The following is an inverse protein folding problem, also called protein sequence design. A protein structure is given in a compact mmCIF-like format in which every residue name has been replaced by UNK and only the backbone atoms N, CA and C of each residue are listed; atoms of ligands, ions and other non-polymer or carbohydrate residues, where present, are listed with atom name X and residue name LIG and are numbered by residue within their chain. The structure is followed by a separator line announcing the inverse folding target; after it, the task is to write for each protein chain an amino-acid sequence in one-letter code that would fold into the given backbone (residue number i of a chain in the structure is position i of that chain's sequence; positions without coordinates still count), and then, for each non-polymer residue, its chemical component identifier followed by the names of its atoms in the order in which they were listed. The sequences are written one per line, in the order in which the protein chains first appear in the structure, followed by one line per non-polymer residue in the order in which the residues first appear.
data_IF_646394378166
#
_entry.id   IF_646394378166
#
_cell.length_a   1.000
_cell.length_b   1.000
_cell.length_c   1.000
_cell.angle_alpha   90.00
_cell.angle_beta   90.00
_cell.angle_gamma   90.00
#
_symmetry.space_group_name_H-M   'P 1'
#
loop_
_entity.id
_entity.type
_entity.pdbx_description
1 polymer ?
#
# COMPACT_ATOMS: atom_id res chain seq x y z
N UNK A 1 -17.73 18.15 -10.51
CA UNK A 1 -18.34 16.72 -10.44
C UNK A 1 -17.18 15.98 -10.26
N UNK A 2 -17.19 14.92 -9.37
CA UNK A 2 -16.29 13.88 -8.92
C UNK A 2 -15.75 13.27 -9.80
N UNK A 3 -14.76 12.80 -10.46
CA UNK A 3 -13.90 12.03 -11.42
C UNK A 3 -14.19 10.56 -11.16
N UNK A 4 -14.21 9.96 -11.45
CA UNK A 4 -14.34 8.03 -11.47
C UNK A 4 -13.08 7.74 -11.00
N UNK A 5 -12.62 6.73 -10.21
CA UNK A 5 -11.20 6.41 -10.47
C UNK A 5 -11.14 5.54 -11.72
N UNK A 6 -9.89 5.71 -12.37
CA UNK A 6 -9.73 5.02 -13.96
C UNK A 6 -9.83 3.74 -14.11
N UNK A 7 -9.20 2.60 -12.76
CA UNK A 7 -9.21 1.23 -12.57
C UNK A 7 -10.07 0.54 -11.82
N UNK A 8 -11.04 1.66 -11.32
CA UNK A 8 -11.96 0.93 -10.36
C UNK A 8 -12.61 -0.08 -11.12
N UNK A 9 -13.34 -0.16 -12.25
CA UNK A 9 -14.27 -1.14 -13.05
C UNK A 9 -12.84 -2.42 -13.22
N UNK A 10 -11.56 -2.19 -13.62
CA UNK A 10 -11.28 -2.86 -13.56
C UNK A 10 -10.18 -3.74 -12.42
N UNK A 11 -10.62 -3.43 -11.60
CA UNK A 11 -10.57 -3.65 -10.40
C UNK A 11 -12.02 -5.13 -9.34
N UNK A 12 -13.09 -4.79 -10.44
CA UNK A 12 -14.56 -5.04 -10.00
C UNK A 12 -14.70 -6.27 -10.67
N UNK A 13 -14.21 -6.13 -12.28
CA UNK A 13 -13.71 -6.91 -13.20
C UNK A 13 -12.84 -8.14 -12.53
N UNK A 14 -11.67 -7.89 -11.98
CA UNK A 14 -11.24 -8.85 -11.30
C UNK A 14 -11.34 -9.22 -10.10
N UNK A 15 -11.90 -9.13 -9.28
CA UNK A 15 -12.70 -9.73 -8.05
C UNK A 15 -14.20 -10.49 -8.51
N UNK A 16 -14.57 -9.87 -9.30
CA UNK A 16 -15.47 -11.09 -10.20
C UNK A 16 -15.27 -12.08 -10.48
N UNK A 17 -14.11 -12.44 -11.10
CA UNK A 17 -13.33 -13.37 -11.72
C UNK A 17 -12.79 -14.35 -10.57
N UNK A 18 -12.90 -13.63 -9.11
CA UNK A 18 -12.02 -14.19 -8.25
C UNK A 18 -12.85 -14.73 -7.11
N UNK A 19 -14.67 -14.71 -7.36
CA UNK A 19 -15.28 -14.99 -6.70
C UNK A 19 -16.57 -13.95 -5.73
N UNK A 20 -16.18 -13.02 -6.28
CA UNK A 20 -17.17 -12.09 -5.57
C UNK A 20 -17.94 -11.82 -6.24
N UNK A 21 -19.53 -11.11 -5.61
CA UNK A 21 -20.85 -11.26 -6.00
C UNK A 21 -20.34 -9.39 -6.27
N UNK A 22 -20.88 -9.13 -7.66
CA UNK A 22 -20.58 -7.95 -8.25
C UNK A 22 -22.11 -7.48 -8.73
N UNK A 23 -22.85 -7.94 -8.73
CA UNK A 23 -24.31 -7.80 -8.98
C UNK A 23 -25.14 -6.62 -7.96
N UNK A 24 -24.30 -6.44 -6.72
CA UNK A 24 -24.79 -5.68 -5.98
C UNK A 24 -23.93 -4.83 -5.55
N UNK A 25 -23.42 -4.32 -5.84
CA UNK A 25 -21.74 -3.63 -5.56
C UNK A 25 -22.91 -1.96 -5.98
N UNK A 26 -22.68 -1.31 -4.57
CA UNK A 26 -23.22 0.00 -4.06
C UNK A 26 -22.72 0.62 -3.91
N UNK A 27 -21.53 0.93 -4.40
CA UNK A 27 -20.54 2.09 -3.98
C UNK A 27 -19.48 2.16 -5.61
N UNK A 28 -19.03 3.29 -5.54
CA UNK A 28 -18.56 3.67 -6.25
C UNK A 28 -17.04 4.46 -5.99
N UNK A 29 -15.83 4.03 -6.56
CA UNK A 29 -15.09 4.62 -6.32
C UNK A 29 -14.63 6.29 -7.34
N UNK A 30 -14.56 7.30 -6.55
CA UNK A 30 -14.55 8.59 -7.16
C UNK A 30 -13.36 9.49 -6.21
N UNK A 31 -13.19 10.97 -6.95
CA UNK A 31 -12.42 11.68 -6.48
C UNK A 31 -12.92 12.46 -4.81
N UNK A 32 -12.39 13.23 -4.05
CA UNK A 32 -13.12 14.12 -3.06
C UNK A 32 -12.07 15.17 -3.41
N UNK A 33 -12.69 16.29 -3.08
CA UNK A 33 -11.53 18.01 -2.82
C UNK A 33 -11.35 17.50 -2.03
N UNK A 34 -9.48 17.37 -1.51
CA UNK A 34 -8.67 17.73 -0.55
C UNK A 34 -8.49 16.14 -0.04
N UNK A 35 -9.28 15.10 -0.16
CA UNK A 35 -8.76 13.31 -0.07
C UNK A 35 -8.48 12.30 -0.45
N UNK A 36 -8.31 13.04 -1.99
CA UNK A 36 -7.73 11.96 -3.01
C UNK A 36 -9.22 11.27 -3.26
N UNK A 37 -9.23 9.90 -3.73
CA UNK A 37 -10.45 8.35 -3.57
C UNK A 37 -10.56 8.13 -2.67
N UNK A 38 -12.19 8.03 -2.36
CA UNK A 38 -12.75 7.27 -1.65
C UNK A 38 -14.07 6.58 -2.20
N UNK A 39 -14.93 5.93 -1.35
CA UNK A 39 -16.02 5.04 -1.67
C UNK A 39 -17.27 5.87 -1.08
N UNK A 40 -17.89 5.86 -2.73
CA UNK A 40 -19.60 6.46 -2.68
C UNK A 40 -20.54 5.76 -2.97
N UNK A 41 -21.15 5.96 -2.16
CA UNK A 41 -22.60 5.04 -2.35
C UNK A 41 -23.59 5.95 -3.22
N UNK A 42 -24.13 4.50 -4.04
CA UNK A 42 -24.63 5.36 -5.61
C UNK A 42 -26.18 4.94 -4.94
N UNK A 43 -26.76 4.55 -3.64
CA UNK A 43 -28.42 4.90 -3.01
C UNK A 43 -27.88 5.16 -1.56
N UNK A 44 -29.43 5.60 -1.20
CA UNK A 44 -28.85 5.33 0.46
C UNK A 44 -29.06 4.05 1.26
N UNK A 45 -27.66 3.79 2.36
CA UNK A 45 -27.71 2.90 2.82
C UNK A 45 -27.80 2.83 4.13
N UNK A 46 -28.31 1.97 4.70
CA UNK A 46 -29.13 1.87 6.24
C UNK A 46 -27.28 1.76 7.26
N UNK A 47 -27.47 1.70 8.69
CA UNK A 47 -26.14 1.53 9.46
C UNK A 47 -26.16 0.07 9.46
N UNK A 48 -24.50 -0.01 8.73
CA UNK A 48 -24.13 -1.78 9.02
C UNK A 48 -24.59 -2.21 7.89
N UNK A 49 -25.20 -2.20 6.77
CA UNK A 49 -25.52 -2.81 5.94
C UNK A 49 -23.91 -3.08 4.80
N UNK A 50 -23.92 -4.53 4.84
CA UNK A 50 -22.63 -4.36 4.25
C UNK A 50 -22.58 -4.17 2.55
N UNK A 51 -20.78 -3.44 2.34
CA UNK A 51 -21.24 -2.61 0.88
C UNK A 51 -20.38 -3.47 -0.01
N UNK A 52 -19.54 -4.74 0.35
CA UNK A 52 -19.11 -5.80 -0.36
C UNK A 52 -18.62 -6.57 0.29
N UNK A 53 -18.31 -8.08 0.16
CA UNK A 53 -17.45 -9.11 0.76
C UNK A 53 -16.33 -9.58 -0.55
N UNK A 54 -14.91 -9.03 0.36
CA UNK A 54 -13.99 -9.58 -0.96
C UNK A 54 -13.64 -10.72 0.09
N UNK A 55 -13.36 -11.90 -1.41
CA UNK A 55 -12.30 -13.05 -1.03
C UNK A 55 -11.67 -13.35 -0.53
N UNK A 56 -11.42 -13.78 0.10
CA UNK A 56 -9.86 -13.81 1.36
C UNK A 56 -8.46 -14.34 0.68
N UNK A 57 -8.96 -15.23 -0.18
CA UNK A 57 -7.62 -15.26 -1.07
C UNK A 57 -7.10 -14.23 -2.19
N UNK A 58 -7.83 -13.09 -2.37
CA UNK A 58 -7.82 -11.62 -2.97
C UNK A 58 -6.98 -10.69 -2.02
N UNK A 59 -6.67 -10.49 -0.71
CA UNK A 59 -6.26 -9.93 0.18
C UNK A 59 -4.77 -10.39 0.04
N UNK A 60 -4.17 -9.21 -0.23
CA UNK A 60 -2.50 -9.28 -0.04
C UNK A 60 -2.33 -9.08 1.45
N UNK A 61 -1.71 -10.25 1.25
CA UNK A 61 -1.42 -10.44 2.82
C UNK A 61 0.19 -11.70 2.64
N UNK A 62 0.70 -12.01 3.90
CA UNK A 62 1.78 -13.28 3.86
C UNK A 62 1.12 -14.46 3.62
N UNK A 63 0.19 -14.55 3.69
CA UNK A 63 -0.38 -16.12 4.09
C UNK A 63 -0.26 -16.17 2.35
N UNK A 64 -1.05 -15.00 1.61
CA UNK A 64 -1.39 -14.97 -0.42
C UNK A 64 -0.07 -14.84 -1.02
N UNK A 65 0.88 -13.89 -0.21
CA UNK A 65 2.06 -14.37 -0.75
C UNK A 65 3.16 -15.31 -0.46
N UNK A 66 3.40 -15.63 0.93
CA UNK A 66 4.52 -16.51 1.03
C UNK A 66 5.32 -17.56 0.13
N UNK A 67 3.69 -18.34 -0.35
CA UNK A 67 3.41 -19.64 -1.79
C UNK A 67 4.34 -19.40 -3.01
N UNK A 68 4.13 -17.84 -3.29
CA UNK A 68 4.89 -17.14 -4.53
C UNK A 68 6.79 -17.05 -4.27
N UNK A 69 7.46 -16.55 -3.01
CA UNK A 69 8.39 -16.50 -2.84
C UNK A 69 9.09 -17.24 -1.92
N UNK A 70 10.58 -17.90 -2.53
CA UNK A 70 11.47 -18.45 -1.31
C UNK A 70 11.55 -18.34 0.27
N UNK A 71 11.91 -19.52 0.38
CA UNK A 71 11.61 -19.32 2.08
C UNK A 71 12.89 -18.85 2.41
N UNK A 72 12.77 -17.77 3.68
CA UNK A 72 13.71 -16.97 4.12
C UNK A 72 14.31 -17.52 5.21
N UNK A 73 15.24 -17.69 5.73
CA UNK A 73 16.16 -17.48 7.13
C UNK A 73 16.74 -16.25 7.53
N UNK A 74 16.21 -15.54 8.63
CA UNK A 74 14.81 -15.34 9.18
C UNK A 74 13.86 -15.34 8.13
N UNK A 75 12.65 -15.87 8.57
CA UNK A 75 11.53 -15.46 7.72
C UNK A 75 10.66 -13.90 7.75
N UNK A 76 10.59 -13.79 6.24
CA UNK A 76 10.14 -12.05 6.01
C UNK A 76 8.75 -11.93 7.11
N UNK A 77 9.18 -10.63 7.52
CA UNK A 77 7.37 -10.33 8.35
C UNK A 77 6.57 -9.88 7.67
N UNK A 78 5.54 -9.79 7.79
CA UNK A 78 4.23 -9.78 6.42
C UNK A 78 4.23 -8.17 6.18
N UNK A 79 4.51 -7.03 6.93
CA UNK A 79 5.11 -6.14 6.46
C UNK A 79 6.38 -6.27 5.20
N UNK A 80 7.38 -6.97 5.47
CA UNK A 80 8.62 -6.74 4.91
C UNK A 80 8.30 -7.68 3.59
N UNK A 81 7.66 -8.50 3.41
CA UNK A 81 7.01 -9.43 2.01
C UNK A 81 6.18 -8.53 1.17
N UNK A 82 5.05 -8.26 2.12
CA UNK A 82 3.96 -7.42 1.38
C UNK A 82 4.86 -6.10 1.01
N UNK A 83 5.57 -4.89 1.18
CA UNK A 83 6.23 -4.43 1.10
C UNK A 83 7.37 -4.27 -0.36
N UNK A 84 8.37 -5.90 -0.18
CA UNK A 84 8.70 -6.15 -1.22
C UNK A 84 8.15 -6.40 -2.40
N UNK A 85 6.61 -7.15 -2.20
CA UNK A 85 5.63 -7.80 -3.78
C UNK A 85 5.63 -6.42 -4.18
N UNK A 86 4.79 -5.53 -3.46
CA UNK A 86 4.84 -4.33 -3.64
C UNK A 86 5.60 -3.33 -4.69
N UNK A 87 6.70 -3.35 -4.39
CA UNK A 87 7.56 -2.50 -4.84
C UNK A 87 8.51 -2.74 -5.91
N UNK A 88 8.53 -4.35 -6.02
CA UNK A 88 8.41 -5.17 -7.34
C UNK A 88 7.78 -4.46 -8.17
N UNK A 89 6.14 -4.72 -8.27
CA UNK A 89 5.19 -4.94 -9.02
C UNK A 89 4.73 -3.16 -8.90
N UNK A 90 5.41 -2.13 -8.33
CA UNK A 90 5.00 -0.89 -8.80
C UNK A 90 4.56 -0.58 -10.20
N UNK A 91 3.56 0.03 -10.34
CA UNK A 91 3.11 0.47 -12.08
C UNK A 91 4.42 1.46 -12.19
N UNK A 92 5.12 1.75 -13.27
CA UNK A 92 5.70 2.52 -13.92
C UNK A 92 4.98 3.15 -14.94
N UNK A 93 3.67 2.95 -15.61
CA UNK A 93 2.46 3.95 -15.92
C UNK A 93 1.42 3.48 -14.91
N UNK A 94 0.04 3.59 -15.79
CA UNK A 94 -1.10 3.21 -15.45
C UNK A 94 -1.64 2.03 -14.54
N UNK A 95 -0.94 0.76 -14.97
CA UNK A 95 -1.30 -0.42 -14.56
C UNK A 95 -0.15 -1.49 -14.62
N UNK A 96 -0.34 -2.37 -12.93
CA UNK A 96 0.78 -3.21 -12.45
C UNK A 96 0.90 -4.07 -13.52
N UNK A 97 1.87 -4.75 -13.84
CA UNK A 97 2.28 -6.30 -14.85
C UNK A 97 2.43 -7.03 -13.21
N UNK A 98 1.80 -7.38 -12.30
CA UNK A 98 2.04 -7.90 -11.29
C UNK A 98 0.92 -9.36 -11.72
N UNK A 99 0.83 -10.59 -12.10
CA UNK A 99 -0.24 -11.86 -12.77
C UNK A 99 -1.16 -11.93 -11.41
N UNK A 100 -0.88 -11.91 -9.79
CA UNK A 100 -1.75 -11.86 -8.96
C UNK A 100 -2.79 -10.66 -8.53
N UNK A 101 -2.27 -10.10 -8.40
CA UNK A 101 -3.05 -8.85 -7.71
C UNK A 101 -2.66 -7.27 -8.83
N UNK A 102 -2.37 -7.68 -9.74
CA UNK A 102 -2.22 -6.29 -10.50
C UNK A 102 -3.11 -5.51 -10.98
N UNK A 103 -4.63 -5.83 -10.46
CA UNK A 103 -5.77 -4.65 -10.65
C UNK A 103 -5.90 -3.90 -8.90
N UNK A 104 -5.79 -4.84 -8.44
CA UNK A 104 -5.63 -4.56 -6.54
C UNK A 104 -4.31 -3.38 -6.77
N UNK A 105 -2.78 -3.52 -7.40
CA UNK A 105 -2.08 -2.70 -6.87
C UNK A 105 -1.95 -1.58 -7.83
N UNK A 106 -2.94 -1.91 -8.60
CA UNK A 106 -3.53 -0.29 -9.96
C UNK A 106 -3.86 0.84 -9.69
N UNK A 107 -4.56 0.18 -7.72
CA UNK A 107 -5.55 1.17 -7.58
C UNK A 107 -5.00 2.12 -6.34
N UNK A 108 -3.73 1.48 -6.10
CA UNK A 108 -2.93 2.26 -5.10
C UNK A 108 -2.89 3.71 -4.97
N UNK A 109 -2.10 4.19 -4.06
CA UNK A 109 -1.87 5.70 -4.19
C UNK A 109 -0.56 5.60 -4.68
N UNK A 110 -0.04 6.26 -6.26
CA UNK A 110 1.09 6.76 -6.46
C UNK A 110 1.93 7.54 -6.09
N UNK A 111 1.59 8.37 -5.21
CA UNK A 111 2.38 9.17 -4.60
C UNK A 111 2.39 9.33 -2.87
N UNK A 112 3.23 9.82 -2.40
CA UNK A 112 3.02 10.08 -0.51
C UNK A 112 3.78 11.03 -0.51
N UNK A 113 3.74 12.29 -1.19
CA UNK A 113 4.36 13.26 -1.19
C UNK A 113 3.28 14.53 -0.36
N UNK A 114 2.47 13.93 -0.09
CA UNK A 114 1.43 14.89 1.34
C UNK A 114 2.16 14.12 2.59
N UNK A 115 3.12 13.10 2.73
CA UNK A 115 3.04 12.12 3.90
C UNK A 115 4.65 12.40 4.90
N UNK A 116 4.28 12.73 6.28
CA UNK A 116 5.23 13.53 6.68
C UNK A 116 6.84 13.18 6.68
N UNK A 117 6.34 11.71 6.59
CA UNK A 117 7.61 10.52 6.24
C UNK A 117 8.46 10.47 5.28
N UNK A 118 8.02 10.77 4.08
CA UNK A 118 8.45 11.15 2.56
C UNK A 118 9.22 12.37 2.95
N UNK A 119 8.61 13.68 3.71
CA UNK A 119 9.82 15.09 3.42
C UNK A 119 10.82 14.27 4.35
N UNK A 120 10.49 13.83 5.50
CA UNK A 120 11.44 13.54 6.46
C UNK A 120 12.88 13.08 5.69
N UNK A 121 12.34 11.91 5.14
CA UNK A 121 12.93 10.63 4.25
C UNK A 121 14.03 11.56 2.79
N UNK A 122 13.20 12.59 2.20
CA UNK A 122 13.75 13.49 1.09
C UNK A 122 15.23 13.89 1.94
N UNK A 123 14.75 14.90 3.00
CA UNK A 123 15.36 16.00 4.05
C UNK A 123 16.62 14.79 4.09
N UNK A 124 16.72 13.94 4.35
CA UNK A 124 17.71 12.79 5.17
C UNK A 124 18.83 12.30 4.57
N UNK A 125 17.85 12.48 3.08
CA UNK A 125 18.72 11.58 1.67
C UNK A 125 19.39 12.44 0.92
N UNK A 126 19.62 13.53 1.19
CA UNK A 126 19.87 14.64 -0.02
C UNK A 126 19.76 14.79 -1.06
N UNK A 127 18.52 14.79 -1.27
CA UNK A 127 18.25 15.31 -2.38
C UNK A 127 18.17 17.00 -2.34
N UNK A 128 19.12 17.40 -3.12
CA UNK A 128 19.94 19.09 -2.68
C UNK A 128 18.70 19.81 -2.59
N UNK A 129 17.21 19.76 -3.43
CA UNK A 129 16.44 20.82 -3.74
C UNK A 129 14.78 20.40 -3.08
N UNK A 130 15.05 20.29 -1.89
CA UNK A 130 13.28 19.89 -0.87
C UNK A 130 13.67 21.25 0.43
N UNK A 131 13.69 22.41 -0.19
CA UNK A 131 13.39 23.54 0.93
C UNK A 131 12.05 23.80 1.16
N UNK A 132 11.12 23.21 1.23
CA UNK A 132 9.75 23.27 1.49
C UNK A 132 9.65 21.95 2.09
N UNK A 133 10.09 20.69 1.71
CA UNK A 133 10.02 19.93 2.98
C UNK A 133 11.07 20.07 4.23
N UNK A 134 12.09 20.23 4.01
CA UNK A 134 12.81 21.40 5.26
C UNK A 134 11.87 21.88 6.11
N UNK A 135 11.03 23.24 5.69
CA UNK A 135 10.25 23.94 6.53
C UNK A 135 9.03 23.15 6.96
N UNK A 136 8.17 22.39 6.24
CA UNK A 136 7.52 21.74 7.01
C UNK A 136 7.58 20.43 7.92
N UNK A 137 9.17 19.96 7.47
CA UNK A 137 9.90 19.22 8.73
C UNK A 137 9.54 19.97 9.88
N UNK A 138 10.20 21.05 9.79
CA UNK A 138 10.33 22.02 10.67
C UNK A 138 9.75 22.48 11.83
N UNK A 139 8.24 22.20 11.08
CA UNK A 139 6.68 22.84 11.51
C UNK A 139 6.05 21.77 12.31
N UNK A 140 6.91 20.50 12.36
CA UNK A 140 6.33 19.49 12.99
C UNK A 140 6.33 19.69 14.30
N UNK A 141 5.45 19.51 15.38
CA UNK A 141 5.76 19.25 17.06
C UNK A 141 6.90 17.99 17.16
N UNK A 142 7.31 18.39 18.41
CA UNK A 142 8.75 17.53 18.59
C UNK A 142 8.32 15.94 18.42
N UNK A 143 7.18 15.99 19.54
CA UNK A 143 6.86 14.84 19.19
C UNK A 143 6.29 14.07 18.15
N UNK A 144 5.79 14.63 16.99
CA UNK A 144 5.84 13.89 15.39
C UNK A 144 7.17 13.62 15.07
N UNK A 145 8.25 14.54 14.91
CA UNK A 145 9.56 14.31 14.54
C UNK A 145 10.10 13.06 15.17
N UNK A 146 10.11 12.99 16.74
CA UNK A 146 10.62 11.85 17.14
C UNK A 146 10.15 10.48 16.52
N UNK A 147 8.83 10.23 16.37
CA UNK A 147 8.23 9.06 15.76
C UNK A 147 8.76 9.09 14.40
N UNK A 148 8.60 10.03 13.89
CA UNK A 148 9.10 9.84 12.36
C UNK A 148 10.36 9.66 12.08
N UNK A 149 11.31 9.18 12.97
CA UNK A 149 12.79 9.13 13.13
C UNK A 149 12.53 7.66 13.52
N UNK A 150 12.04 7.15 14.78
CA UNK A 150 12.20 6.03 14.69
C UNK A 150 11.59 5.03 13.67
N UNK A 151 10.53 5.74 12.97
CA UNK A 151 9.66 4.97 11.69
C UNK A 151 10.69 5.05 10.68
N UNK A 152 11.50 6.02 10.32
CA UNK A 152 12.63 5.99 9.59
C UNK A 152 13.84 4.55 9.80
N UNK A 153 14.27 4.83 11.46
CA UNK A 153 14.84 3.42 11.80
C UNK A 153 14.51 2.32 11.40
N UNK A 154 13.48 1.76 11.59
CA UNK A 154 12.59 1.01 11.14
C UNK A 154 12.49 0.71 9.36
N UNK A 155 11.96 1.58 8.83
CA UNK A 155 12.07 1.36 7.33
C UNK A 155 13.63 0.86 7.04
N UNK A 156 14.90 1.77 7.72
CA UNK A 156 16.17 1.55 7.07
C UNK A 156 16.13 -0.19 7.85
N UNK A 157 15.60 -0.59 9.25
CA UNK A 157 16.00 -1.90 9.29
C UNK A 157 15.36 -2.90 8.11
N UNK A 158 14.48 -2.49 7.91
CA UNK A 158 13.51 -3.53 6.95
C UNK A 158 13.94 -3.62 5.42
N UNK A 159 14.50 -2.63 4.89
CA UNK A 159 14.80 -1.94 3.43
C UNK A 159 16.30 -3.26 3.86
N UNK A 160 17.46 -3.08 4.54
CA UNK A 160 18.54 -4.25 4.91
C UNK A 160 18.16 -5.52 4.96
N UNK A 161 17.16 -5.99 5.42
CA UNK A 161 16.95 -7.15 5.18
C UNK A 161 16.04 -7.82 3.71
N UNK A 162 15.57 -6.74 3.25
CA UNK A 162 14.78 -7.01 2.26
C UNK A 162 16.36 -7.39 1.16
N UNK A 163 17.45 -6.00 1.04
CA UNK A 163 18.33 -6.38 0.38
C UNK A 163 18.99 -7.54 0.41
N UNK A 164 19.18 -7.82 1.66
CA UNK A 164 19.93 -8.90 2.10
C UNK A 164 19.15 -10.67 1.36
N UNK A 165 18.05 -10.59 1.67
CA UNK A 165 17.07 -11.35 1.11
C UNK A 165 17.15 -11.38 -0.57
N UNK A 166 17.12 -10.34 -1.21
CA UNK A 166 16.91 -10.17 -2.85
C UNK A 166 18.42 -10.81 -3.66
N UNK A 167 19.68 -10.59 -2.31
CA UNK A 167 21.13 -11.05 -3.02
C UNK A 167 21.60 -12.52 -2.74
N UNK A 168 20.53 -13.05 -2.11
CA UNK A 168 20.46 -14.53 -1.72
C UNK A 168 19.38 -15.36 -3.21
N UNK A 169 18.24 -14.11 -3.59
CA UNK A 169 17.53 -14.87 -4.36
C UNK A 169 17.13 -14.00 -6.07
N UNK A 170 18.21 -14.01 -6.65
CA UNK A 170 18.56 -13.06 -7.68
C UNK A 170 17.24 -13.00 -8.87
N UNK A 171 16.52 -14.90 -8.50
CA UNK A 171 15.48 -14.64 -9.62
C UNK A 171 14.71 -14.27 -9.27
N UNK A 172 14.39 -13.23 -8.18
CA UNK A 172 13.20 -12.63 -8.14
C UNK A 172 13.40 -11.35 -8.56
N UNK A 173 14.45 -10.73 -8.70
CA UNK A 173 14.72 -9.29 -9.38
C UNK A 173 16.08 -9.12 -10.06
N UNK A 174 15.46 -9.34 -10.71
CA UNK A 174 16.88 -9.07 -12.02
C UNK A 174 17.58 -8.18 -11.67
N UNK A 175 19.11 -8.60 -11.73
CA UNK A 175 20.29 -7.87 -11.14
C UNK A 175 20.28 -6.41 -11.95
N UNK A 176 20.10 -6.57 -13.25
CA UNK A 176 19.95 -5.31 -14.51
C UNK A 176 19.36 -3.63 -13.93
N UNK A 177 17.88 -3.97 -13.09
CA UNK A 177 17.46 -2.96 -13.06
C UNK A 177 17.51 -2.37 -11.44
N UNK A 178 17.61 -3.55 -10.28
CA UNK A 178 17.76 -3.66 -9.25
C UNK A 178 16.56 -2.73 -8.51
N UNK A 179 16.20 -3.05 -7.16
CA UNK A 179 15.04 -2.80 -6.20
C UNK A 179 15.75 -1.26 -6.08
N UNK A 180 14.91 -0.16 -6.67
CA UNK A 180 15.31 1.15 -5.90
C UNK A 180 14.78 1.70 -4.81
N UNK A 181 15.29 2.42 -3.92
CA UNK A 181 14.91 2.55 -2.07
C UNK A 181 13.79 3.67 -2.59
N UNK A 182 13.59 4.22 -3.37
CA UNK A 182 12.22 4.83 -3.74
C UNK A 182 10.62 4.27 -3.92
N UNK A 183 11.23 2.89 -4.36
CA UNK A 183 10.36 1.33 -5.21
C UNK A 183 9.71 1.16 -3.55
N UNK A 184 11.11 0.82 -2.94
CA UNK A 184 10.45 0.31 -1.54
C UNK A 184 9.91 1.48 -0.43
N UNK A 185 10.10 2.43 -0.47
CA UNK A 185 9.82 3.04 0.26
C UNK A 185 8.05 3.26 -0.46
N UNK A 186 8.07 3.24 -1.68
CA UNK A 186 6.03 3.36 -1.67
C UNK A 186 5.81 2.44 -1.68
N UNK A 187 6.22 1.00 -1.85
CA UNK A 187 5.85 -0.43 -1.40
C UNK A 187 5.79 -0.44 0.01
N UNK A 188 6.49 0.04 0.90
CA UNK A 188 6.45 0.23 2.34
C UNK A 188 5.19 1.11 3.08
N UNK A 189 5.26 2.26 2.34
CA UNK A 189 4.07 3.42 2.79
C UNK A 189 2.67 2.55 2.27
N UNK A 190 2.65 1.99 1.50
CA UNK A 190 0.77 1.66 0.87
C UNK A 190 0.99 -0.07 1.88
N UNK A 191 2.37 -0.70 2.28
CA UNK A 191 2.09 -2.18 2.94
C UNK A 191 1.39 -1.55 4.73
N UNK A 192 1.91 -0.72 4.86
CA UNK A 192 1.79 -0.10 6.30
C UNK A 192 0.17 0.78 6.40
N UNK A 193 0.10 1.10 5.19
CA UNK A 193 -1.53 1.70 5.31
C UNK A 193 -3.03 0.77 4.80
N UNK A 194 -2.42 -0.47 4.41
CA UNK A 194 -3.22 -1.29 4.32
C UNK A 194 -3.04 -2.38 5.87
N UNK A 195 -1.91 -2.45 6.39
CA UNK A 195 -2.14 -2.60 7.53
C UNK A 195 -3.11 -2.30 8.93
N UNK A 196 -3.03 -0.77 8.56
CA UNK A 196 -3.74 -0.15 9.36
C UNK A 196 -4.79 0.05 8.88
N UNK A 197 -5.58 -0.22 7.82
CA UNK A 197 -6.98 -0.28 7.57
C UNK A 197 -7.70 -1.61 7.56
N UNK A 198 -6.98 -2.56 7.42
CA UNK A 198 -7.33 -3.77 7.80
C UNK A 198 -7.48 -4.20 9.25
N UNK A 199 -6.43 -3.20 10.23
CA UNK A 199 -7.01 -3.39 11.45
C UNK A 199 -7.58 -2.74 12.40
N UNK A 200 -8.41 -1.39 11.20
CA UNK A 200 -9.36 -0.16 11.78
C UNK A 200 -10.58 -1.21 11.42
N UNK A 201 -10.96 -2.08 10.14
CA UNK A 201 -11.93 -2.58 9.51
C UNK A 201 -12.01 -4.13 10.60
N UNK A 202 -11.12 -4.56 10.84
CA UNK A 202 -11.03 -6.26 12.11
C UNK A 202 -11.58 -5.69 13.11
N UNK A 203 -11.12 -4.23 13.70
CA UNK A 203 -11.86 -3.58 15.15
C UNK A 203 -13.29 -3.48 15.41
N UNK A 204 -13.92 -2.86 13.88
CA UNK A 204 -14.74 -2.64 13.75
C UNK A 204 -15.60 -4.11 14.07
N UNK A 205 -15.48 -4.67 13.45
CA UNK A 205 -15.94 -5.68 13.59
C UNK A 205 -16.12 -6.60 14.46
N UNK A 206 -15.12 -6.40 15.14
CA UNK A 206 -15.38 -6.94 16.74
C UNK A 206 -15.68 -6.06 17.90
N UNK A 207 -16.05 -4.88 17.68
CA UNK A 207 -17.05 -4.58 18.20
C UNK A 207 -18.84 -4.14 17.96
N UNK A 208 -18.98 -5.15 16.80
CA UNK A 208 -20.41 -4.88 16.85
C UNK A 208 -21.07 -6.69 17.11
N UNK A 209 -19.99 -7.49 17.70
CA UNK A 209 -20.16 -8.49 18.66
C UNK A 209 -20.33 -8.59 19.86
N UNK A 210 -20.77 -6.81 20.12
CA UNK A 210 -20.66 -6.98 21.86
C UNK A 210 -21.69 -5.86 22.26
#
# INVERSE_FOLDING_TARGET
MSALHPHWQRLIEWLAAQGMQTDKIRVVARTAPGAGYGLFALENLGPSTPLFTVPAHTLLNHLTLSPHYPAARPKLSCTQLVSLHLSLHRPLGEVSDDPLFGPYISVLPRDFDWHPFTWLWKTKTQRHDAPLETRLCESLPPRIVEKLDRTCALFKKDWRVIQKYLESHPAICPVQTGLRVDDFLWGWLNGLWLMFLVYKLALNVKLQEQ
#
